data_IF_742317428960
#
_entry.id   IF_742317428960
#
_cell.length_a   1.000
_cell.length_b   1.000
_cell.length_c   1.000
_cell.angle_alpha   90.00
_cell.angle_beta   90.00
_cell.angle_gamma   90.00
#
_symmetry.space_group_name_H-M   'P 1'
#
loop_
_entity.id
_entity.type
_entity.pdbx_description
1 polymer ?
#
# COMPACT_ATOMS: atom_id res chain seq x y z
N UNK A 1 37.93 -16.68 74.19
CA UNK A 1 36.59 -16.41 73.54
C UNK A 1 35.71 -17.03 72.52
N UNK A 2 34.88 -17.90 72.63
CA UNK A 2 33.38 -18.47 73.39
C UNK A 2 32.30 -17.79 72.74
N UNK A 3 31.53 -17.85 71.70
CA UNK A 3 30.41 -18.24 71.30
C UNK A 3 29.80 -17.08 70.89
N UNK A 4 29.16 -16.72 69.62
CA UNK A 4 27.60 -16.97 69.58
C UNK A 4 26.92 -17.07 67.95
N UNK A 5 26.70 -18.28 67.81
CA UNK A 5 25.54 -18.45 66.65
C UNK A 5 24.37 -18.50 67.77
N UNK A 6 23.18 -16.88 67.34
CA UNK A 6 21.93 -16.85 67.41
C UNK A 6 21.60 -15.83 66.85
N UNK A 7 20.56 -15.94 65.72
CA UNK A 7 19.30 -15.01 66.17
C UNK A 7 18.62 -15.85 64.50
N UNK A 8 17.70 -16.65 65.02
CA UNK A 8 16.59 -17.22 64.23
C UNK A 8 15.45 -16.94 64.75
N UNK A 9 14.32 -16.13 64.87
CA UNK A 9 12.90 -16.29 64.74
C UNK A 9 12.38 -15.32 65.76
N UNK A 10 11.95 -14.29 65.63
CA UNK A 10 10.81 -13.89 66.96
C UNK A 10 10.09 -12.61 65.72
N UNK A 11 8.93 -12.68 65.09
CA UNK A 11 7.77 -12.79 65.45
C UNK A 11 6.74 -13.14 64.55
N UNK A 12 6.01 -13.57 64.47
CA UNK A 12 4.65 -13.71 63.07
C UNK A 12 4.07 -12.38 64.15
N UNK A 13 2.81 -12.65 62.34
CA UNK A 13 1.55 -12.15 62.43
C UNK A 13 0.78 -10.83 62.75
N UNK A 14 0.76 -10.25 61.60
CA UNK A 14 -0.43 -9.55 60.82
C UNK A 14 -1.09 -10.35 59.23
N UNK A 15 -1.12 -11.51 59.11
CA UNK A 15 -2.75 -11.75 58.74
C UNK A 15 -3.44 -10.90 57.89
N UNK A 16 -3.83 -11.48 57.05
CA UNK A 16 -4.92 -11.59 55.90
C UNK A 16 -5.90 -10.76 55.36
N UNK A 17 -6.29 -10.12 54.78
CA UNK A 17 -7.38 -8.99 54.01
C UNK A 17 -6.57 -7.85 52.91
N UNK A 18 -6.42 -8.02 52.02
CA UNK A 18 -8.13 -8.15 51.13
C UNK A 18 -7.96 -8.79 49.68
N UNK A 19 -8.44 -9.94 49.73
CA UNK A 19 -9.38 -10.08 48.67
C UNK A 19 -10.52 -10.07 48.28
N UNK A 20 -10.21 -9.12 46.73
CA UNK A 20 -11.94 -8.21 46.54
C UNK A 20 -12.05 -7.31 46.40
N UNK A 21 -12.58 -6.51 45.47
CA UNK A 21 -12.64 -5.52 44.63
C UNK A 21 -11.94 -4.22 44.40
N UNK A 22 -12.19 -4.17 43.46
CA UNK A 22 -12.88 -3.60 41.70
C UNK A 22 -11.95 -3.89 40.88
N UNK A 23 -12.22 -5.15 39.87
CA UNK A 23 -13.55 -5.36 39.18
C UNK A 23 -13.92 -3.69 38.34
N UNK A 24 -12.71 -2.90 38.03
CA UNK A 24 -13.31 -2.08 37.14
C UNK A 24 -12.55 -2.29 35.57
N UNK A 25 -13.30 -3.51 34.93
CA UNK A 25 -14.07 -2.69 33.49
C UNK A 25 -12.83 -2.33 32.41
N UNK A 26 -11.54 -3.28 32.21
CA UNK A 26 -11.24 -2.80 30.80
C UNK A 26 -11.78 -4.63 30.37
N UNK A 27 -13.07 -4.20 29.58
CA UNK A 27 -13.74 -4.97 28.49
C UNK A 27 -12.53 -4.63 27.57
N UNK A 28 -11.08 -5.89 27.19
CA UNK A 28 -10.55 -5.72 26.19
C UNK A 28 -10.82 -6.81 25.70
N UNK A 29 -11.14 -6.62 24.15
CA UNK A 29 -12.23 -7.48 23.50
C UNK A 29 -13.61 -7.46 23.47
N UNK A 30 -14.29 -6.99 22.04
CA UNK A 30 -13.72 -8.31 20.82
C UNK A 30 -13.29 -6.89 20.04
N UNK A 31 -11.64 -6.75 19.55
CA UNK A 31 -11.86 -6.92 18.42
C UNK A 31 -11.50 -7.83 17.23
N UNK A 32 -11.80 -8.94 17.86
CA UNK A 32 -11.90 -10.07 16.82
C UNK A 32 -13.34 -10.32 15.76
N UNK A 33 -14.21 -9.11 16.10
CA UNK A 33 -14.94 -9.12 15.29
C UNK A 33 -15.62 -8.65 13.94
N UNK A 34 -14.09 -8.05 13.11
CA UNK A 34 -14.82 -7.59 12.16
C UNK A 34 -13.28 -8.13 10.67
N UNK A 35 -12.51 -9.05 11.22
CA UNK A 35 -11.64 -9.59 10.54
C UNK A 35 -12.20 -10.61 9.85
N UNK A 36 -12.80 -11.55 10.24
CA UNK A 36 -13.42 -13.06 9.79
C UNK A 36 -14.78 -12.60 9.10
N UNK A 37 -15.37 -11.45 8.86
CA UNK A 37 -16.58 -11.31 7.64
C UNK A 37 -15.91 -10.66 6.35
N UNK A 38 -14.55 -10.34 6.36
CA UNK A 38 -14.15 -9.72 4.71
C UNK A 38 -13.53 -10.77 4.04
N UNK A 39 -13.21 -11.58 5.06
CA UNK A 39 -11.94 -12.66 4.26
C UNK A 39 -12.76 -13.68 3.65
N UNK A 40 -14.76 -13.67 3.87
CA UNK A 40 -15.22 -14.81 3.27
C UNK A 40 -15.56 -14.25 1.83
N UNK A 41 -15.13 -12.65 1.28
CA UNK A 41 -16.02 -12.39 0.01
C UNK A 41 -14.62 -13.00 -1.27
N UNK A 42 -12.92 -13.21 -1.18
CA UNK A 42 -11.80 -13.68 -1.77
C UNK A 42 -12.40 -15.15 -1.85
N UNK A 43 -13.14 -15.83 -1.02
CA UNK A 43 -12.95 -17.44 -1.29
C UNK A 43 -12.51 -17.74 -2.52
N UNK A 44 -13.10 -17.24 -3.64
CA UNK A 44 -13.04 -17.74 -5.49
C UNK A 44 -12.31 -16.95 -6.42
N UNK A 45 -11.20 -17.53 -6.97
CA UNK A 45 -10.72 -16.49 -7.67
C UNK A 45 -12.28 -16.69 -8.69
N UNK A 46 -12.47 -14.86 -9.15
CA UNK A 46 -13.54 -14.82 -9.78
C UNK A 46 -12.85 -15.44 -11.11
N UNK A 47 -13.96 -16.08 -11.70
CA UNK A 47 -13.84 -16.35 -12.91
C UNK A 47 -13.37 -15.24 -14.01
N UNK A 48 -12.62 -16.13 -15.41
CA UNK A 48 -12.00 -15.03 -15.96
C UNK A 48 -13.15 -14.11 -16.38
N UNK A 49 -13.12 -12.91 -16.21
CA UNK A 49 -13.47 -11.55 -16.66
C UNK A 49 -14.59 -11.78 -16.99
N UNK A 50 -15.69 -11.23 -16.42
CA UNK A 50 -16.87 -10.86 -16.74
C UNK A 50 -17.39 -9.99 -17.73
N UNK A 51 -16.29 -9.42 -17.61
CA UNK A 51 -16.41 -8.02 -18.20
C UNK A 51 -14.91 -7.35 -19.20
N UNK A 52 -14.88 -7.24 -20.26
CA UNK A 52 -14.30 -6.86 -21.20
C UNK A 52 -12.84 -6.62 -21.41
N UNK A 53 -12.88 -5.59 -19.91
CA UNK A 53 -12.41 -4.60 -19.95
C UNK A 53 -11.07 -4.88 -18.79
N UNK A 54 -10.41 -5.89 -18.14
CA UNK A 54 -9.78 -6.27 -17.53
C UNK A 54 -8.65 -6.60 -18.56
N UNK A 55 -8.13 -5.70 -19.68
CA UNK A 55 -6.69 -6.17 -20.93
C UNK A 55 -6.03 -5.52 -19.84
N UNK A 56 -4.22 -6.18 -20.39
CA UNK A 56 -3.00 -5.74 -20.36
C UNK A 56 -3.31 -5.21 -21.50
N UNK A 57 -3.10 -3.19 -20.61
CA UNK A 57 -2.17 -2.09 -22.04
C UNK A 57 -1.05 -2.37 -22.77
N UNK A 58 -0.50 -1.65 -23.37
CA UNK A 58 0.77 -1.71 -24.16
C UNK A 58 1.60 -1.54 -23.30
N UNK A 59 1.31 -0.74 -22.10
CA UNK A 59 2.30 -0.35 -21.08
C UNK A 59 2.86 -1.54 -19.92
N UNK A 60 1.91 -2.21 -19.75
CA UNK A 60 1.94 -3.26 -18.89
C UNK A 60 0.62 -3.62 -18.32
N UNK A 61 -0.02 -2.28 -17.68
CA UNK A 61 -0.65 -2.21 -16.83
C UNK A 61 -2.34 -3.09 -17.07
N UNK A 62 -3.14 -3.45 -15.66
CA UNK A 62 -4.06 -4.19 -15.86
C UNK A 62 -5.07 -2.94 -15.29
N UNK A 63 -6.05 -2.64 -16.16
CA UNK A 63 -7.10 -1.93 -15.36
C UNK A 63 -8.62 -2.40 -14.92
N UNK A 64 -8.96 -2.04 -13.82
CA UNK A 64 -10.00 -2.41 -13.33
C UNK A 64 -10.88 -1.46 -13.05
N UNK A 65 -12.50 -1.05 -13.75
CA UNK A 65 -13.46 -0.32 -13.52
C UNK A 65 -14.20 -0.73 -12.11
N UNK A 66 -15.02 -0.07 -11.49
CA UNK A 66 -15.60 -0.45 -10.18
C UNK A 66 -16.68 -1.51 -10.38
N UNK A 67 -17.20 -1.60 -11.09
CA UNK A 67 -18.10 -2.45 -11.30
C UNK A 67 -18.17 -4.22 -12.19
N UNK A 68 -16.79 -4.04 -12.62
CA UNK A 68 -16.42 -5.34 -13.41
C UNK A 68 -15.33 -6.43 -12.65
N UNK A 69 -15.39 -7.69 -12.53
CA UNK A 69 -14.62 -8.23 -12.01
C UNK A 69 -13.45 -8.63 -12.81
N UNK A 70 -12.15 -8.79 -12.58
CA UNK A 70 -11.17 -9.90 -12.84
C UNK A 70 -9.89 -10.10 -12.76
N UNK A 71 -8.75 -10.48 -13.17
CA UNK A 71 -7.38 -10.84 -12.77
C UNK A 71 -6.55 -10.20 -13.79
N UNK A 72 -5.18 -9.91 -12.61
CA UNK A 72 -4.02 -9.29 -13.13
C UNK A 72 -3.05 -10.53 -12.91
N UNK A 73 -2.79 -11.19 -13.37
CA UNK A 73 -1.34 -12.58 -13.31
C UNK A 73 -0.32 -11.40 -13.12
N UNK A 74 0.72 -11.96 -11.95
CA UNK A 74 1.85 -11.69 -11.85
C UNK A 74 2.47 -12.40 -12.91
N UNK A 75 4.07 -11.67 -13.56
CA UNK A 75 5.00 -12.23 -15.21
C UNK A 75 4.86 -13.30 -14.55
N UNK A 76 5.54 -14.47 -13.46
CA UNK A 76 5.72 -15.64 -13.36
C UNK A 76 4.11 -16.73 -13.64
N UNK A 77 3.35 -16.11 -13.47
CA UNK A 77 1.71 -16.85 -13.00
C UNK A 77 1.67 -17.18 -11.90
N UNK A 78 2.61 -16.94 -10.70
CA UNK A 78 2.41 -17.79 -9.38
C UNK A 78 1.20 -16.88 -8.57
N UNK A 79 0.81 -15.46 -9.11
CA UNK A 79 -0.08 -14.70 -8.18
C UNK A 79 -0.99 -14.04 -9.32
N UNK A 80 -2.06 -13.91 -8.41
CA UNK A 80 -3.02 -12.97 -9.40
C UNK A 80 -3.50 -11.78 -8.65
N UNK A 81 -3.55 -10.73 -8.64
CA UNK A 81 -4.78 -9.56 -8.25
C UNK A 81 -5.71 -10.24 -8.66
N UNK A 82 -6.86 -10.07 -7.98
CA UNK A 82 -8.04 -10.24 -7.99
C UNK A 82 -9.44 -9.38 -7.57
N UNK A 83 -10.40 -8.93 -8.40
CA UNK A 83 -11.20 -8.33 -7.85
C UNK A 83 -12.53 -8.93 -8.65
N UNK A 84 -13.15 -9.17 -7.62
CA UNK A 84 -15.11 -9.93 -7.69
C UNK A 84 -15.54 -8.62 -8.15
N UNK A 85 -16.45 -8.96 -8.91
CA UNK A 85 -17.89 -8.05 -9.78
C UNK A 85 -18.69 -7.46 -8.98
N UNK A 86 -19.00 -6.38 -8.82
CA UNK A 86 -19.66 -5.67 -7.95
C UNK A 86 -19.01 -4.74 -7.30
N UNK A 87 -19.40 -3.34 -6.71
CA UNK A 87 -19.02 -2.58 -5.68
C UNK A 87 -18.89 -3.19 -4.24
N UNK A 88 -18.18 -3.12 -3.84
CA UNK A 88 -17.45 -3.87 -1.91
C UNK A 88 -17.15 -5.17 -2.31
N UNK A 89 -17.47 -6.13 -3.48
CA UNK A 89 -17.24 -7.53 -3.20
C UNK A 89 -15.50 -8.14 -3.32
N UNK A 90 -14.86 -6.88 -2.77
CA UNK A 90 -13.10 -7.33 -2.63
C UNK A 90 -12.60 -7.39 -3.50
N UNK A 91 -11.62 -6.79 -3.15
CA UNK A 91 -10.22 -6.86 -4.33
C UNK A 91 -8.68 -7.57 -2.99
N UNK A 92 -8.42 -8.46 -3.73
CA UNK A 92 -7.23 -9.00 -3.01
C UNK A 92 -6.14 -9.87 -3.75
N UNK A 93 -5.43 -10.33 -2.91
CA UNK A 93 -4.04 -11.26 -4.11
C UNK A 93 -4.62 -12.82 -3.85
N UNK A 94 -4.32 -13.52 -4.46
CA UNK A 94 -4.22 -15.06 -4.37
C UNK A 94 -3.29 -15.82 -4.98
N UNK A 95 -2.87 -16.72 -4.38
CA UNK A 95 -2.11 -18.00 -5.56
C UNK A 95 -2.55 -18.73 -6.67
N UNK A 96 -2.63 -18.32 -7.54
CA UNK A 96 -2.26 -18.89 -8.86
C UNK A 96 -2.20 -20.52 -8.70
N UNK A 97 -3.10 -21.30 -9.29
CA UNK A 97 -3.87 -22.49 -9.44
C UNK A 97 -4.58 -23.10 -8.68
N UNK A 98 -4.50 -22.57 -7.22
CA UNK A 98 -5.58 -23.00 -5.82
C UNK A 98 -6.18 -22.13 -5.80
N UNK A 99 -5.90 -20.62 -5.92
CA UNK A 99 -7.66 -19.56 -6.05
C UNK A 99 -7.14 -18.77 -4.19
N UNK A 100 -5.84 -19.99 -3.61
CA UNK A 100 -6.14 -19.53 -1.85
C UNK A 100 -5.76 -17.63 -2.08
N UNK A 101 -6.64 -17.11 -1.08
CA UNK A 101 -6.12 -15.42 -0.80
C UNK A 101 -4.81 -15.48 0.26
N UNK A 102 -4.27 -14.76 -0.13
CA UNK A 102 -3.09 -14.40 0.84
C UNK A 102 -3.05 -12.90 1.07
N UNK A 103 -3.78 -12.01 0.80
CA UNK A 103 -3.86 -10.66 1.62
C UNK A 103 -4.92 -9.92 0.56
N UNK A 104 -5.62 -9.05 1.21
CA UNK A 104 -6.39 -8.58 1.04
C UNK A 104 -6.12 -6.79 0.65
N UNK A 105 -6.23 -6.43 -0.58
CA UNK A 105 -6.34 -5.07 -1.17
C UNK A 105 -7.36 -3.89 -0.75
N UNK A 106 -8.13 -3.60 0.77
CA UNK A 106 -9.35 -3.35 0.81
C UNK A 106 -9.30 -1.58 0.73
N UNK A 107 -8.31 -1.35 0.54
CA UNK A 107 -8.07 0.38 0.33
C UNK A 107 -8.50 0.82 -1.47
N UNK A 108 -8.50 -0.49 -2.59
CA UNK A 108 -8.97 -0.76 -3.46
C UNK A 108 -10.61 -1.22 -3.81
N UNK A 109 -11.00 -1.75 -2.72
CA UNK A 109 -12.73 -1.66 -2.65
C UNK A 109 -13.77 -0.63 -1.85
N UNK A 110 -14.03 -0.10 -3.09
CA UNK A 110 -14.56 1.58 -2.72
C UNK A 110 -15.60 1.92 -3.73
N UNK A 111 -15.28 1.20 -4.85
CA UNK A 111 -16.38 0.94 -6.11
C UNK A 111 -15.27 2.07 -7.37
N UNK A 112 -14.47 2.57 -6.56
CA UNK A 112 -13.87 3.39 -7.82
C UNK A 112 -12.68 2.45 -8.71
N UNK A 113 -12.33 3.09 -9.69
CA UNK A 113 -11.87 1.91 -11.15
C UNK A 113 -9.83 2.06 -10.16
N UNK A 114 -8.80 0.83 -10.17
CA UNK A 114 -8.03 1.08 -10.16
C UNK A 114 -6.92 0.65 -11.14
N UNK A 115 -5.64 0.55 -11.93
CA UNK A 115 -4.46 0.02 -12.28
C UNK A 115 -3.80 -0.97 -11.40
N UNK A 116 -3.27 -1.94 -11.89
CA UNK A 116 -2.52 -2.78 -11.37
C UNK A 116 -1.16 -2.81 -12.15
N UNK A 117 0.34 -2.42 -11.98
CA UNK A 117 1.19 -2.81 -12.49
C UNK A 117 2.54 -3.18 -11.94
N UNK A 118 2.57 -4.80 -12.56
CA UNK A 118 3.58 -6.15 -11.75
C UNK A 118 4.77 -5.44 -12.66
N UNK A 119 5.62 -5.47 -11.38
CA UNK A 119 7.34 -5.32 -11.42
C UNK A 119 7.66 -6.94 -11.99
N UNK A 120 8.69 -6.76 -13.33
CA UNK A 120 9.14 -7.74 -13.48
C UNK A 120 10.08 -8.81 -12.67
N UNK A 121 9.87 -8.07 -11.34
CA UNK A 121 9.99 -9.26 -10.10
C UNK A 121 8.54 -9.62 -9.70
N UNK A 122 8.31 -10.96 -10.04
CA UNK A 122 6.90 -10.89 -9.49
C UNK A 122 6.50 -11.06 -8.63
N UNK A 123 7.06 -10.59 -7.28
CA UNK A 123 6.44 -10.35 -5.90
C UNK A 123 6.61 -9.37 -5.85
N UNK A 124 6.25 -8.06 -6.57
CA UNK A 124 6.38 -6.64 -6.66
C UNK A 124 5.38 -6.16 -7.07
N UNK A 125 4.63 -5.44 -6.91
CA UNK A 125 3.54 -4.48 -7.90
C UNK A 125 3.14 -3.48 -7.14
N UNK A 126 2.30 -2.19 -8.07
CA UNK A 126 2.02 -0.95 -7.72
C UNK A 126 0.67 -1.03 -7.95
N UNK A 127 -0.68 -0.39 -7.24
CA UNK A 127 -1.75 -0.23 -7.89
C UNK A 127 -2.28 1.11 -7.87
N UNK A 128 -2.34 2.01 -8.92
CA UNK A 128 -2.43 3.00 -8.89
C UNK A 128 -3.90 2.97 -8.73
N UNK A 129 -5.14 3.82 -7.30
CA UNK A 129 -6.37 3.81 -7.26
C UNK A 129 -6.45 5.28 -7.72
N UNK A 130 -7.89 5.43 -8.07
CA UNK A 130 -8.51 6.06 -9.36
C UNK A 130 -9.15 7.46 -7.65
N UNK A 131 -8.48 8.58 -7.70
CA UNK A 131 -9.42 9.46 -6.51
C UNK A 131 -10.46 10.38 -7.41
N UNK A 132 -10.64 10.12 -9.05
CA UNK A 132 -11.66 11.15 -9.40
C UNK A 132 -10.37 12.42 -10.25
N UNK A 133 -11.09 13.02 -10.86
CA UNK A 133 -10.99 14.24 -11.36
C UNK A 133 -9.25 13.99 -12.52
N UNK A 134 -8.90 12.85 -12.78
CA UNK A 134 -8.20 12.24 -13.46
C UNK A 134 -6.40 12.01 -12.49
N UNK A 135 -6.94 12.10 -11.38
CA UNK A 135 -5.53 11.57 -10.35
C UNK A 135 -5.90 10.44 -9.73
N UNK A 136 -4.80 9.56 -9.26
CA UNK A 136 -4.65 8.51 -8.58
C UNK A 136 -3.31 8.25 -7.80
N UNK A 137 -3.73 7.16 -6.93
CA UNK A 137 -2.68 7.25 -5.72
C UNK A 137 -2.16 5.58 -5.81
N UNK A 138 -0.69 5.90 -5.63
CA UNK A 138 0.01 4.72 -5.56
C UNK A 138 -0.31 3.95 -4.75
N UNK A 139 -0.33 2.71 -4.72
CA UNK A 139 0.14 1.83 -3.14
C UNK A 139 0.72 0.82 -3.22
N UNK A 140 2.16 0.51 -3.14
CA UNK A 140 2.68 -0.34 -3.63
C UNK A 140 2.88 -1.55 -2.46
N UNK A 141 2.55 -3.16 -3.10
CA UNK A 141 3.02 -4.07 -2.11
C UNK A 141 3.91 -5.38 -2.27
N UNK A 142 4.25 -5.92 -1.65
CA UNK A 142 5.24 -7.16 -1.54
C UNK A 142 4.57 -8.29 -1.68
N UNK A 143 4.88 -9.37 -1.86
CA UNK A 143 5.05 -10.80 -1.45
C UNK A 143 5.73 -11.45 -1.24
N UNK A 144 5.88 -11.58 0.49
CA UNK A 144 7.20 -12.07 1.02
C UNK A 144 6.48 -13.56 1.71
N UNK A 145 7.07 -14.16 1.86
CA UNK A 145 7.04 -15.54 2.43
C UNK A 145 4.93 -16.48 2.30
N UNK A 146 4.60 -15.95 1.14
CA UNK A 146 3.19 -16.17 0.96
C UNK A 146 1.99 -15.23 1.42
N UNK A 147 2.69 -14.28 1.67
CA UNK A 147 1.73 -12.97 2.70
C UNK A 147 1.92 -11.68 1.99
N UNK A 148 0.57 -10.78 1.39
CA UNK A 148 0.82 -9.65 1.15
C UNK A 148 1.07 -8.89 2.15
N UNK A 149 2.30 -7.73 1.62
CA UNK A 149 2.59 -6.33 2.64
C UNK A 149 2.46 -5.77 1.86
N UNK A 150 1.88 -4.71 2.30
CA UNK A 150 2.09 -3.10 2.11
C UNK A 150 3.42 -2.80 2.16
N UNK A 151 3.90 -1.81 1.37
CA UNK A 151 4.85 -1.14 1.20
C UNK A 151 5.20 0.58 1.01
N UNK A 152 4.38 1.58 2.27
CA UNK A 152 4.01 2.93 1.92
C UNK A 152 5.47 3.40 2.12
N UNK A 153 6.74 3.44 2.23
CA UNK A 153 7.86 3.98 2.38
C UNK A 153 8.11 4.83 1.18
N UNK A 154 8.40 4.40 0.73
CA UNK A 154 8.82 4.46 -0.96
C UNK A 154 7.58 6.20 -1.56
N UNK A 155 6.27 5.75 -0.80
CA UNK A 155 5.08 6.68 -1.43
C UNK A 155 5.24 7.86 -0.77
N UNK A 156 5.33 7.66 0.51
CA UNK A 156 5.62 8.21 2.07
C UNK A 156 6.72 9.51 1.65
N UNK A 157 7.66 8.42 1.26
CA UNK A 157 9.15 9.62 0.87
C UNK A 157 8.97 10.62 -0.76
N UNK A 158 7.91 9.94 -1.20
CA UNK A 158 7.99 10.91 -2.49
C UNK A 158 7.23 12.08 -2.37
N UNK A 159 6.19 12.28 -1.26
CA UNK A 159 5.32 13.20 -0.88
C UNK A 159 6.30 14.29 0.41
N UNK A 160 7.13 13.35 0.79
CA UNK A 160 8.61 14.36 1.48
C UNK A 160 8.92 15.14 0.67
N UNK A 161 9.53 14.33 -0.33
CA UNK A 161 10.12 15.25 -1.47
C UNK A 161 9.48 16.43 -1.87
N UNK A 162 8.22 16.35 -2.64
CA UNK A 162 7.56 16.62 -3.23
C UNK A 162 6.81 18.36 -2.00
N UNK A 163 6.63 18.08 -0.84
CA UNK A 163 6.44 18.90 0.11
C UNK A 163 8.00 19.56 0.51
N UNK A 164 9.07 19.05 0.46
CA UNK A 164 10.08 20.03 0.34
C UNK A 164 10.43 21.21 -1.09
N UNK A 165 9.52 20.68 -1.87
CA UNK A 165 9.83 21.77 -2.93
C UNK A 165 8.69 22.80 -3.45
N UNK A 166 7.39 22.35 -2.52
CA UNK A 166 5.67 23.40 -2.09
C UNK A 166 5.66 23.56 -0.69
N UNK A 167 6.21 24.07 0.21
CA UNK A 167 6.03 24.40 1.46
C UNK A 167 4.55 24.44 1.74
N UNK A 168 3.53 24.80 1.43
CA UNK A 168 2.16 24.83 1.37
C UNK A 168 1.11 24.09 1.44
N UNK A 169 1.68 22.81 0.90
CA UNK A 169 1.01 21.83 0.51
C UNK A 169 0.49 21.48 2.07
N UNK A 170 -0.49 20.96 2.50
CA UNK A 170 -1.04 19.98 3.47
C UNK A 170 -1.14 18.33 3.15
N UNK A 171 -0.75 17.81 3.60
CA UNK A 171 -0.16 16.54 3.58
C UNK A 171 -1.18 15.49 2.49
N UNK A 172 -2.68 15.75 3.28
CA UNK A 172 -3.62 15.21 2.54
C UNK A 172 -4.37 15.99 1.13
N UNK A 173 -3.32 16.58 0.66
CA UNK A 173 -3.42 17.10 -0.85
C UNK A 173 -2.55 16.83 -1.88
N UNK A 174 -1.53 15.56 -1.78
CA UNK A 174 -0.75 15.83 -2.14
C UNK A 174 -0.82 14.11 -2.81
N UNK A 175 -0.85 13.97 -4.45
CA UNK A 175 -1.22 12.66 -5.09
C UNK A 175 0.34 11.80 -5.10
N UNK A 176 0.67 10.87 -4.98
CA UNK A 176 1.55 10.24 -6.12
C UNK A 176 1.01 9.21 -6.92
N UNK A 177 1.35 8.54 -8.03
CA UNK A 177 1.04 7.93 -9.10
C UNK A 177 1.88 7.24 -9.18
N UNK A 178 2.13 5.86 -9.46
CA UNK A 178 2.96 5.11 -10.44
C UNK A 178 3.50 5.33 -11.91
N UNK A 179 4.11 5.21 -12.22
CA UNK A 179 4.34 5.14 -13.94
C UNK A 179 4.86 4.11 -14.89
N UNK A 180 5.65 3.51 -13.99
CA UNK A 180 6.33 1.94 -14.99
C UNK A 180 7.61 1.88 -13.69
N UNK A 181 7.62 0.67 -14.08
CA UNK A 181 8.99 -0.37 -13.38
C UNK A 181 10.30 0.03 -14.43
N UNK A 182 11.39 0.12 -13.97
CA UNK A 182 12.89 -0.39 -14.85
C UNK A 182 12.58 -2.00 -15.21
N UNK A 183 13.28 -1.96 -16.49
CA UNK A 183 13.46 -3.40 -16.93
C UNK A 183 13.22 -4.30 -16.06
N UNK A 184 14.84 -4.25 -15.16
CA UNK A 184 14.62 -4.86 -14.52
C UNK A 184 13.76 -4.79 -12.95
N UNK A 185 13.20 -5.18 -12.61
CA UNK A 185 12.07 -4.41 -12.01
C UNK A 185 12.24 -4.05 -10.59
N UNK A 186 13.36 -3.41 -10.36
CA UNK A 186 14.42 -2.87 -9.67
C UNK A 186 14.37 -1.82 -8.85
N UNK A 187 13.66 -0.74 -9.88
CA UNK A 187 13.48 0.76 -9.61
C UNK A 187 11.82 1.10 -9.88
N UNK A 188 10.83 2.38 -9.30
CA UNK A 188 9.99 2.49 -10.13
C UNK A 188 9.78 3.99 -10.40
N UNK A 189 8.99 4.32 -11.16
CA UNK A 189 9.06 5.78 -11.47
C UNK A 189 8.03 6.36 -11.04
N UNK A 190 7.37 7.22 -10.53
CA UNK A 190 6.52 8.22 -9.77
C UNK A 190 6.55 9.35 -10.68
N UNK A 191 5.61 9.80 -10.22
CA UNK A 191 4.84 11.09 -10.52
C UNK A 191 4.27 11.38 -8.98
N UNK A 192 4.19 12.91 -8.76
CA UNK A 192 4.65 13.59 -7.67
C UNK A 192 3.41 14.95 -8.10
N UNK A 193 1.87 15.15 -7.45
CA UNK A 193 1.78 16.74 -7.34
C UNK A 193 0.78 16.85 -6.66
N UNK A 194 0.57 17.94 -6.34
CA UNK A 194 -1.16 18.44 -5.89
C UNK A 194 -2.44 17.98 -6.44
N UNK A 195 -3.41 18.16 -5.61
CA UNK A 195 -4.65 17.80 -5.59
C UNK A 195 -4.94 19.47 -7.06
N UNK A 196 -5.86 19.82 -7.38
CA UNK A 196 -6.34 20.89 -8.07
C UNK A 196 -6.86 21.77 -7.24
N UNK A 197 -7.25 21.58 -5.67
CA UNK A 197 -7.86 22.61 -4.53
C UNK A 197 -7.06 22.67 -3.51
N UNK A 198 -5.62 22.13 -4.01
CA UNK A 198 -4.63 21.98 -2.97
C UNK A 198 -4.33 23.37 -2.51
N UNK A 199 -4.03 24.35 -2.76
CA UNK A 199 -3.65 26.01 -2.52
C UNK A 199 -4.69 27.32 -3.04
N UNK A 200 -5.34 28.12 -2.39
CA UNK A 200 -6.28 29.03 -2.83
C UNK A 200 -5.35 30.17 -3.72
N UNK A 201 -6.31 30.22 -4.80
CA UNK A 201 -5.76 31.78 -5.54
C UNK A 201 -4.34 31.77 -6.67
N UNK A 202 -3.32 30.54 -6.65
CA UNK A 202 -2.47 30.55 -7.43
C UNK A 202 -2.05 29.51 -8.61
N UNK A 203 -3.19 28.30 -8.24
CA UNK A 203 -2.67 27.50 -9.52
C UNK A 203 -1.70 26.41 -10.00
N UNK A 204 -0.11 27.63 -9.98
CA UNK A 204 0.49 26.22 -10.47
C UNK A 204 1.48 25.47 -9.60
N UNK A 205 1.51 24.43 -9.89
CA UNK A 205 2.36 23.50 -8.67
C UNK A 205 2.76 23.05 -9.75
N UNK A 206 4.12 22.73 -9.58
CA UNK A 206 5.39 21.41 -10.25
C UNK A 206 5.04 20.32 -10.14
N UNK A 207 4.51 19.26 -11.07
CA UNK A 207 4.94 17.93 -10.51
C UNK A 207 6.13 17.30 -10.88
N UNK A 208 6.20 16.22 -10.05
CA UNK A 208 7.52 15.84 -9.84
C UNK A 208 7.70 14.61 -10.56
N UNK A 209 8.57 14.15 -11.31
CA UNK A 209 9.22 13.06 -11.70
C UNK A 209 10.12 12.41 -10.60
N UNK A 210 9.95 11.55 -10.36
CA UNK A 210 11.06 10.57 -9.36
C UNK A 210 11.54 9.21 -9.36
N UNK A 211 12.72 8.99 -9.70
CA UNK A 211 13.43 7.19 -9.36
C UNK A 211 12.92 7.02 -7.86
N UNK A 212 12.01 5.82 -7.53
CA UNK A 212 12.06 5.19 -6.53
C UNK A 212 13.03 3.91 -6.19
N UNK A 213 13.39 3.71 -4.82
CA UNK A 213 13.86 1.86 -4.89
C UNK A 213 12.71 1.57 -3.75
N UNK A 214 12.15 0.53 -4.55
CA UNK A 214 10.64 0.25 -3.49
C UNK A 214 10.91 -0.65 -2.20
N UNK A 215 12.34 -1.98 -2.73
CA UNK A 215 13.08 -2.46 -1.48
C UNK A 215 13.34 -1.26 -0.61
N UNK A 216 14.11 -0.22 -0.62
CA UNK A 216 14.27 0.42 0.38
C UNK A 216 13.53 1.66 1.37
N UNK A 217 12.58 1.83 0.13
CA UNK A 217 11.55 3.09 0.62
C UNK A 217 12.14 4.36 0.05
N UNK A 218 13.24 4.55 -0.92
CA UNK A 218 13.90 5.80 -1.06
C UNK A 218 13.86 6.55 -2.60
N UNK A 219 13.19 7.39 -2.57
CA UNK A 219 13.88 8.20 -3.71
C UNK A 219 15.24 8.80 -4.13
N UNK A 220 15.47 8.06 -5.26
CA UNK A 220 17.14 8.98 -5.70
C UNK A 220 16.93 10.48 -6.13
N UNK A 221 17.84 11.29 -4.96
CA UNK A 221 17.52 12.65 -5.13
C UNK A 221 18.43 12.73 -6.54
N UNK A 222 19.38 12.55 -7.55
CA UNK A 222 19.87 12.93 -8.53
C UNK A 222 18.17 12.82 -9.85
N UNK A 223 17.31 11.58 -9.42
CA UNK A 223 16.01 11.57 -10.16
C UNK A 223 15.04 12.59 -10.03
N UNK A 224 14.98 13.27 -9.53
CA UNK A 224 13.98 14.30 -8.85
C UNK A 224 13.90 15.52 -10.42
N UNK A 225 12.70 15.63 -10.97
CA UNK A 225 12.66 16.62 -12.10
C UNK A 225 11.39 17.29 -12.00
N UNK A 226 11.24 18.79 -11.78
CA UNK A 226 9.98 19.80 -11.64
C UNK A 226 9.77 19.44 -13.53
N UNK A 227 8.28 19.33 -13.16
CA UNK A 227 7.13 19.33 -14.63
C UNK A 227 6.45 20.56 -14.34
N UNK A 228 6.36 21.24 -15.45
CA UNK A 228 5.27 22.83 -15.18
C UNK A 228 4.19 22.84 -15.68
N UNK A 229 4.08 21.71 -16.40
CA UNK A 229 2.49 21.34 -17.06
C UNK A 229 2.12 19.90 -16.64
N UNK A 230 0.60 19.31 -16.77
CA UNK A 230 0.70 17.94 -16.44
C UNK A 230 1.16 16.96 -16.97
N UNK A 231 1.97 15.98 -16.51
CA UNK A 231 3.36 15.27 -16.54
C UNK A 231 2.93 14.92 -17.86
N UNK A 232 4.19 15.19 -18.77
CA UNK A 232 4.40 14.90 -20.22
C UNK A 232 4.12 13.48 -20.38
N UNK A 233 3.16 13.09 -21.27
CA UNK A 233 3.25 10.75 -21.77
C UNK A 233 4.19 10.69 -21.58
N UNK A 234 5.43 11.34 -21.90
CA UNK A 234 6.71 10.48 -22.20
C UNK A 234 7.36 10.66 -20.93
N UNK A 235 8.22 9.68 -20.48
CA UNK A 235 9.19 9.73 -19.52
C UNK A 235 10.80 10.68 -20.13
N UNK A 236 11.63 11.43 -19.48
CA UNK A 236 12.47 11.70 -19.68
C UNK A 236 13.44 10.87 -20.12
N UNK A 237 14.73 10.83 -21.29
CA UNK A 237 15.43 9.94 -21.83
C UNK A 237 16.45 10.20 -21.34
N UNK A 238 17.03 10.86 -20.35
CA UNK A 238 18.42 11.29 -20.02
C UNK A 238 18.39 11.50 -18.54
N UNK A 239 20.05 11.27 -18.00
CA UNK A 239 20.24 11.02 -16.95
C UNK A 239 20.17 9.46 -16.55
N UNK A 240 19.30 9.75 -15.15
CA UNK A 240 18.79 8.20 -14.55
C UNK A 240 17.81 7.65 -15.31
N UNK A 241 17.10 8.21 -16.09
CA UNK A 241 15.90 7.65 -17.08
C UNK A 241 16.65 6.97 -17.87
N UNK A 242 17.32 7.18 -19.02
CA UNK A 242 17.63 6.74 -19.72
C UNK A 242 18.14 5.85 -19.75
N UNK A 243 18.00 4.92 -18.35
CA UNK A 243 18.34 3.13 -18.32
C UNK A 243 17.20 2.48 -18.01
N UNK A 244 16.18 3.39 -17.65
CA UNK A 244 14.77 2.31 -17.34
C UNK A 244 14.14 1.38 -18.56
#
# INVERSE_FOLDING_TARGET
MRVNVTALLLSLGIVAGIVAALASSIQILPFLGTIVGREAGLRQAAPPASCREVRRDSDGRYAFSGDCGGQAPAPDGAFLVVKNPGEGTGVGVVRAGTGAAIGDLGVLDDGMGFTVLWSARPRWFVADHYLGSGLAEAHLFEIVDGALVPRPRLIEEARRVLRAHGPCLPAGQLVVASVRWSRDGTRLVLVAGARPDACGTNGEWDWLWMIGDPATGRVDPASVRVIRDPPPKALPQDGPYASL
#
